data_IF_212657079742
#
_entry.id   IF_212657079742
#
_cell.length_a   1.000
_cell.length_b   1.000
_cell.length_c   1.000
_cell.angle_alpha   90.00
_cell.angle_beta   90.00
_cell.angle_gamma   90.00
#
_symmetry.space_group_name_H-M   'P 1'
#
loop_
_entity.id
_entity.type
_entity.pdbx_description
1 polymer ?
#
# COMPACT_ATOMS: atom_id res chain seq x y z
N UNK A 1 -18.38 28.00 -24.25
CA UNK A 1 -17.06 27.85 -24.75
C UNK A 1 -16.61 28.00 -23.32
N UNK A 2 -15.93 26.61 -23.09
CA UNK A 2 -15.10 26.03 -22.12
C UNK A 2 -14.88 24.54 -22.23
N UNK A 3 -13.83 24.34 -23.33
CA UNK A 3 -12.67 23.61 -23.19
C UNK A 3 -12.44 22.83 -22.00
N UNK A 4 -12.51 21.38 -22.21
CA UNK A 4 -12.21 20.62 -23.57
C UNK A 4 -10.55 19.90 -23.39
N UNK A 5 -10.12 19.45 -22.31
CA UNK A 5 -8.93 19.01 -22.10
C UNK A 5 -9.03 18.16 -20.14
N UNK A 6 -9.62 17.37 -20.19
CA UNK A 6 -9.18 16.21 -18.96
C UNK A 6 -10.20 14.85 -19.26
N UNK A 7 -11.01 14.43 -20.68
CA UNK A 7 -12.07 13.76 -21.28
C UNK A 7 -11.52 12.75 -22.09
N UNK A 8 -10.06 12.51 -22.73
CA UNK A 8 -9.67 12.05 -23.52
C UNK A 8 -8.56 10.78 -23.01
N UNK A 9 -8.43 10.99 -22.12
CA UNK A 9 -7.17 9.18 -21.44
C UNK A 9 -8.56 8.59 -20.77
N UNK A 10 -9.93 8.41 -20.98
CA UNK A 10 -11.46 7.14 -21.00
C UNK A 10 -11.59 6.90 -22.44
N UNK A 11 -11.34 8.02 -22.78
CA UNK A 11 -12.08 7.57 -24.53
C UNK A 11 -11.82 6.15 -25.02
N UNK A 12 -10.17 5.27 -24.95
CA UNK A 12 -9.69 4.55 -25.51
C UNK A 12 -9.50 3.07 -24.24
N UNK A 13 -10.29 3.37 -23.49
CA UNK A 13 -10.53 1.95 -22.49
C UNK A 13 -12.05 1.12 -23.25
N UNK A 14 -12.96 1.39 -23.90
CA UNK A 14 -14.18 0.67 -24.24
C UNK A 14 -14.13 1.29 -26.07
N UNK A 15 -14.42 -0.07 -26.42
CA UNK A 15 -14.32 -0.36 -28.16
C UNK A 15 -13.48 0.07 -29.24
N UNK A 16 -12.29 -1.49 -29.31
CA UNK A 16 -11.82 -1.58 -31.14
C UNK A 16 -13.00 -3.22 -30.80
N UNK A 17 -14.24 -2.82 -30.75
CA UNK A 17 -15.27 -4.28 -32.12
C UNK A 17 -14.90 -3.78 -33.31
N UNK A 18 -14.28 -4.15 -33.86
CA UNK A 18 -14.09 -4.11 -35.54
C UNK A 18 -13.01 -5.07 -36.04
N UNK A 19 -13.65 -6.40 -35.84
CA UNK A 19 -13.07 -7.26 -36.30
C UNK A 19 -14.09 -8.99 -36.81
N UNK A 20 -14.59 -8.70 -37.64
CA UNK A 20 -14.96 -10.27 -37.69
C UNK A 20 -14.46 -11.49 -37.94
N UNK A 21 -14.51 -12.36 -36.47
CA UNK A 21 -13.52 -13.53 -36.50
C UNK A 21 -13.45 -14.24 -35.45
N UNK A 22 -13.65 -15.54 -35.52
CA UNK A 22 -13.89 -16.34 -34.31
C UNK A 22 -12.51 -16.37 -33.38
N UNK A 23 -12.83 -15.17 -32.94
CA UNK A 23 -11.77 -15.32 -31.82
C UNK A 23 -12.66 -14.10 -30.64
N UNK A 24 -13.43 -15.11 -29.63
CA UNK A 24 -14.63 -14.43 -29.37
C UNK A 24 -14.42 -14.50 -27.92
N UNK A 25 -13.40 -15.49 -27.22
CA UNK A 25 -13.09 -16.05 -26.14
C UNK A 25 -11.93 -15.17 -25.55
N UNK A 26 -11.39 -14.24 -25.52
CA UNK A 26 -10.12 -13.52 -24.72
C UNK A 26 -10.82 -13.31 -23.62
N UNK A 27 -10.01 -13.72 -22.36
CA UNK A 27 -11.05 -13.63 -21.19
C UNK A 27 -10.02 -12.36 -20.82
N UNK A 28 -10.63 -11.26 -20.76
CA UNK A 28 -10.10 -9.79 -20.27
C UNK A 28 -9.57 -9.88 -19.11
N UNK A 29 -7.90 -10.25 -19.14
CA UNK A 29 -7.45 -9.62 -17.82
C UNK A 29 -7.01 -8.73 -17.17
N UNK A 30 -7.93 -8.15 -16.64
CA UNK A 30 -7.73 -6.61 -15.84
C UNK A 30 -6.40 -6.53 -15.04
N UNK A 31 -6.12 -5.77 -15.22
CA UNK A 31 -4.43 -5.90 -14.27
C UNK A 31 -4.81 -5.52 -12.72
N UNK A 32 -4.67 -6.15 -11.61
CA UNK A 32 -4.78 -5.96 -10.66
C UNK A 32 -4.47 -4.45 -9.83
N UNK A 33 -5.01 -3.90 -9.60
CA UNK A 33 -5.00 -2.21 -8.86
C UNK A 33 -4.32 -2.46 -7.68
N UNK A 34 -3.21 -1.99 -7.76
CA UNK A 34 -2.10 -2.17 -6.48
C UNK A 34 -2.88 -1.72 -4.84
N UNK A 35 -3.05 -2.33 -3.90
CA UNK A 35 -3.42 -1.40 -2.82
C UNK A 35 -2.50 -0.45 -2.43
N UNK A 36 -3.17 0.10 -0.97
CA UNK A 36 -2.32 0.64 -0.14
C UNK A 36 -1.13 0.42 0.36
N UNK A 37 -0.23 0.87 0.65
CA UNK A 37 1.04 0.78 1.31
C UNK A 37 0.70 1.16 2.65
N UNK A 38 1.51 0.02 3.69
CA UNK A 38 1.45 0.57 5.23
C UNK A 38 2.16 0.43 5.16
N UNK A 39 3.00 1.88 6.05
CA UNK A 39 4.88 1.59 6.90
C UNK A 39 4.30 2.16 8.57
N UNK A 40 4.86 1.56 9.20
CA UNK A 40 4.81 1.54 10.85
C UNK A 40 6.26 1.84 11.21
N UNK A 41 6.93 2.71 11.78
CA UNK A 41 8.36 2.67 12.14
C UNK A 41 8.24 2.53 13.56
N UNK A 42 8.68 1.57 14.17
CA UNK A 42 8.99 1.36 15.68
C UNK A 42 10.02 2.08 16.57
N UNK A 43 10.18 1.67 17.89
CA UNK A 43 11.47 2.12 18.91
C UNK A 43 12.46 2.08 18.07
N UNK A 44 13.62 3.32 18.09
CA UNK A 44 14.98 3.36 17.67
C UNK A 44 15.58 1.96 18.89
N UNK A 45 16.58 1.93 18.01
CA UNK A 45 17.19 0.36 18.34
C UNK A 45 18.79 1.31 18.86
N UNK A 46 18.60 1.43 20.34
CA UNK A 46 19.45 1.96 21.02
C UNK A 46 20.80 0.70 21.39
N UNK A 47 22.13 1.29 20.31
CA UNK A 47 22.99 0.29 20.64
C UNK A 47 24.48 0.98 20.79
N UNK A 48 24.45 2.53 20.79
CA UNK A 48 25.43 3.24 21.65
C UNK A 48 25.61 3.30 22.82
N UNK A 49 26.58 3.32 23.75
CA UNK A 49 27.34 2.54 24.68
C UNK A 49 27.43 1.14 24.80
N UNK A 50 26.82 0.01 24.04
CA UNK A 50 26.81 -1.06 24.02
C UNK A 50 28.02 -1.93 23.21
N UNK A 51 28.84 -1.22 22.81
CA UNK A 51 29.53 -1.52 21.17
C UNK A 51 30.79 -2.91 22.22
N UNK A 52 31.20 -2.75 23.23
CA UNK A 52 31.73 -4.29 23.96
C UNK A 52 30.91 -4.98 24.57
N UNK A 53 29.73 -5.13 24.88
CA UNK A 53 28.70 -5.73 24.93
C UNK A 53 28.09 -6.84 24.05
N UNK A 54 27.69 -6.28 22.56
CA UNK A 54 27.38 -7.09 21.42
C UNK A 54 28.81 -7.29 20.80
N UNK A 55 29.73 -7.57 21.92
CA UNK A 55 31.60 -8.74 20.77
C UNK A 55 30.66 -9.77 21.35
N UNK A 56 30.22 -10.04 22.74
CA UNK A 56 29.33 -11.45 22.98
C UNK A 56 28.57 -11.82 22.02
N UNK A 57 29.18 -13.13 21.37
CA UNK A 57 27.93 -13.69 20.67
C UNK A 57 26.79 -14.14 21.46
N UNK A 58 26.73 -13.94 22.64
CA UNK A 58 25.44 -14.62 22.93
C UNK A 58 24.48 -13.28 23.51
N UNK A 59 25.46 -12.19 23.46
CA UNK A 59 24.83 -10.89 24.31
C UNK A 59 23.94 -9.92 22.64
N UNK A 60 24.61 -10.56 21.75
CA UNK A 60 24.33 -9.40 20.15
C UNK A 60 22.88 -10.77 19.91
N UNK A 61 23.30 -12.15 19.85
CA UNK A 61 21.73 -12.98 19.95
C UNK A 61 20.81 -12.10 20.84
N UNK A 62 20.60 -12.24 22.07
CA UNK A 62 19.65 -11.38 22.81
C UNK A 62 19.35 -10.51 22.60
N UNK A 63 19.92 -9.42 21.95
CA UNK A 63 19.49 -8.19 21.08
C UNK A 63 18.66 -8.28 19.84
N UNK A 64 19.13 -9.59 19.30
CA UNK A 64 18.70 -10.00 17.67
C UNK A 64 17.41 -10.22 18.15
N UNK A 65 17.45 -10.75 19.04
CA UNK A 65 15.50 -11.82 19.28
C UNK A 65 14.48 -11.08 19.73
N UNK A 66 14.97 -9.67 20.38
CA UNK A 66 14.23 -8.69 20.84
C UNK A 66 14.01 -7.77 20.29
N UNK A 67 15.01 -7.53 19.13
CA UNK A 67 14.52 -6.60 17.93
C UNK A 67 13.64 -7.42 16.71
N UNK A 68 14.03 -8.88 16.63
CA UNK A 68 13.23 -9.54 15.71
C UNK A 68 11.52 -9.77 16.33
N UNK A 69 11.22 -9.23 17.71
CA UNK A 69 10.57 -9.49 18.02
C UNK A 69 9.17 -8.44 18.08
N UNK A 70 9.65 -6.90 18.07
CA UNK A 70 9.41 -6.24 17.87
C UNK A 70 8.77 -6.20 16.32
N UNK A 71 9.97 -6.16 15.91
CA UNK A 71 9.83 -6.00 13.97
C UNK A 71 8.21 -7.08 14.42
N UNK A 72 7.67 -8.33 14.56
CA UNK A 72 7.09 -9.42 14.24
C UNK A 72 5.62 -8.58 14.93
N UNK A 73 5.62 -7.50 16.11
CA UNK A 73 4.78 -7.12 16.82
C UNK A 73 4.24 -6.10 15.78
N UNK A 74 5.31 -5.48 15.20
CA UNK A 74 4.82 -4.29 14.42
C UNK A 74 3.95 -4.01 12.89
N UNK A 75 4.58 -5.88 12.44
CA UNK A 75 3.90 -6.72 11.50
C UNK A 75 2.66 -7.12 11.32
N UNK A 76 2.04 -7.87 12.53
CA UNK A 76 1.36 -8.17 13.15
C UNK A 76 0.05 -6.49 13.17
N UNK A 77 0.93 -5.73 14.41
CA UNK A 77 -0.19 -4.61 13.90
C UNK A 77 -0.60 -4.12 12.35
N UNK A 78 0.08 -3.84 11.42
CA UNK A 78 -0.20 -3.00 10.06
C UNK A 78 -0.48 -4.33 9.25
N UNK A 79 -0.86 -5.67 10.11
CA UNK A 79 -1.83 -6.67 9.35
C UNK A 79 -3.50 -6.18 9.65
N UNK A 80 -3.54 -6.28 11.05
CA UNK A 80 -4.50 -5.52 11.96
C UNK A 80 -5.14 -4.10 11.14
N UNK A 81 -4.53 -3.29 11.13
CA UNK A 81 -4.49 -1.79 10.28
C UNK A 81 -5.05 -1.95 9.13
N UNK A 82 -4.57 -3.32 8.56
CA UNK A 82 -4.83 -3.19 6.99
C UNK A 82 -6.04 -4.40 6.59
N UNK A 83 -6.57 -5.15 7.48
CA UNK A 83 -7.55 -5.67 7.13
C UNK A 83 -8.90 -4.81 7.88
N UNK A 84 -8.55 -3.91 8.98
CA UNK A 84 -9.74 -3.03 9.04
C UNK A 84 -9.78 -1.49 8.73
N UNK A 85 -8.56 -1.00 7.30
CA UNK A 85 -8.65 -0.02 6.82
C UNK A 85 -10.36 0.25 5.81
N UNK A 86 -10.82 0.84 6.56
CA UNK A 86 -11.89 1.44 5.12
C UNK A 86 -11.70 1.66 3.62
N UNK A 87 -10.72 2.34 3.79
CA UNK A 87 -9.90 2.49 2.35
C UNK A 87 -8.89 1.41 1.72
N UNK A 88 -8.71 0.62 2.13
CA UNK A 88 -7.89 -0.34 1.73
C UNK A 88 -8.17 -0.69 -0.25
N UNK A 89 -9.60 -0.36 -0.62
CA UNK A 89 -9.66 -0.89 -1.93
C UNK A 89 -9.67 0.62 -2.81
N UNK A 90 -9.46 0.47 -4.11
CA UNK A 90 -9.49 1.89 -4.53
C UNK A 90 -10.70 2.39 -4.70
N UNK A 91 -11.89 1.74 -5.10
CA UNK A 91 -12.85 1.78 -4.76
C UNK A 91 -13.69 2.55 -3.47
N UNK A 92 -13.47 2.33 -2.53
CA UNK A 92 -13.56 3.08 -1.45
C UNK A 92 -12.91 4.63 -1.17
N UNK A 93 -11.73 5.00 -1.74
CA UNK A 93 -11.01 5.68 -1.72
C UNK A 93 -11.58 6.95 -3.17
N UNK A 94 -12.14 6.75 -3.78
CA UNK A 94 -12.46 7.90 -5.51
C UNK A 94 -13.84 8.75 -4.54
N UNK A 95 -14.71 7.79 -4.27
CA UNK A 95 -16.00 8.75 -3.32
C UNK A 95 -15.26 10.21 -2.42
N UNK A 96 -14.16 9.76 -1.40
CA UNK A 96 -13.60 10.70 -0.78
C UNK A 96 -12.27 12.12 -1.02
N UNK A 97 -11.62 11.80 -2.57
CA UNK A 97 -11.21 11.97 -3.44
C UNK A 97 -11.64 13.19 -4.29
N UNK A 98 -12.78 12.61 -4.82
CA UNK A 98 -13.86 12.96 -5.66
C UNK A 98 -14.83 14.46 -4.55
N UNK A 99 -14.79 14.28 -3.13
CA UNK A 99 -15.38 15.12 -2.35
C UNK A 99 -14.25 15.93 -1.87
N UNK A 100 -13.10 15.45 -1.85
CA UNK A 100 -12.36 16.81 -0.89
C UNK A 100 -10.75 16.91 -1.86
N UNK A 101 -10.84 16.66 -3.22
CA UNK A 101 -9.97 16.56 -4.12
C UNK A 101 -8.91 15.96 -4.48
N UNK A 102 -8.14 15.31 -5.75
CA UNK A 102 -7.61 14.26 -6.20
C UNK A 102 -6.36 14.57 -5.25
N UNK A 103 -5.86 15.60 -4.90
CA UNK A 103 -4.66 15.94 -4.16
C UNK A 103 -4.48 15.64 -2.82
N UNK A 104 -6.16 15.20 -2.40
CA UNK A 104 -5.81 14.74 -0.85
C UNK A 104 -4.87 14.42 -0.48
N UNK A 105 -4.98 14.01 0.74
CA UNK A 105 -4.45 12.46 1.49
C UNK A 105 -5.50 11.91 2.52
N UNK A 106 -5.61 10.86 1.48
CA UNK A 106 -6.90 9.98 2.29
C UNK A 106 -6.61 9.37 3.99
N UNK A 107 -6.98 9.10 4.81
CA UNK A 107 -6.99 8.89 6.27
C UNK A 107 -6.38 7.42 6.25
N UNK A 108 -5.76 7.46 6.83
CA UNK A 108 -4.45 6.31 7.46
C UNK A 108 -5.04 6.36 9.26
N UNK A 109 -4.97 5.08 9.47
CA UNK A 109 -4.91 4.66 10.87
C UNK A 109 -3.83 5.45 11.94
N UNK A 110 -4.54 5.62 13.06
CA UNK A 110 -3.70 6.65 13.97
C UNK A 110 -2.12 5.53 14.61
N UNK A 111 -1.68 6.63 14.97
CA UNK A 111 0.10 6.62 15.23
C UNK A 111 0.12 6.42 16.71
#
# INVERSE_FOLDING_TARGET
>A
MLSGRGMDCYRNLLSRSDTGGEVSNQVVHLPKVPGRFYFYFGKPIETEGRKEELKSREKAHELYLEVKSEVERCIDYLKEKRENDPYRNIMARLPYLASHGFDSEVPTFDL
#
